data_IF_460586252066
#
_entry.id   IF_460586252066
#
_cell.length_a   1.000
_cell.length_b   1.000
_cell.length_c   1.000
_cell.angle_alpha   90.00
_cell.angle_beta   90.00
_cell.angle_gamma   90.00
#
_symmetry.space_group_name_H-M   'P 1'
#
loop_
_entity.id
_entity.type
_entity.pdbx_description
1 polymer ?
#
# COMPACT_ATOMS: atom_id res chain seq x y z
N UNK A 1 25.49 -4.96 34.51
CA UNK A 1 24.88 -5.88 33.59
C UNK A 1 23.61 -6.58 33.89
N UNK A 2 22.78 -5.79 35.00
CA UNK A 2 20.93 -6.24 35.02
C UNK A 2 20.72 -5.50 34.15
N UNK A 3 20.94 -4.68 33.65
CA UNK A 3 20.34 -3.55 32.56
C UNK A 3 19.87 -3.94 31.46
N UNK A 4 20.88 -4.88 31.00
CA UNK A 4 20.93 -5.51 29.57
C UNK A 4 19.92 -6.70 29.71
N UNK A 5 19.51 -7.29 30.71
CA UNK A 5 18.91 -8.52 30.74
C UNK A 5 16.88 -7.63 30.58
N UNK A 6 16.75 -6.70 31.40
CA UNK A 6 15.80 -6.02 31.29
C UNK A 6 15.64 -5.22 30.02
N UNK A 7 16.40 -4.58 29.57
CA UNK A 7 16.02 -4.46 27.44
C UNK A 7 15.93 -5.50 26.82
N UNK A 8 16.62 -6.75 26.98
CA UNK A 8 15.68 -7.45 26.31
C UNK A 8 14.27 -8.48 26.54
N UNK A 9 14.09 -8.08 27.36
CA UNK A 9 12.88 -8.93 28.10
C UNK A 9 11.92 -8.01 27.06
N UNK A 10 12.06 -6.52 27.32
CA UNK A 10 10.96 -5.66 26.83
C UNK A 10 10.83 -5.54 25.50
N UNK A 11 12.03 -5.98 24.60
CA UNK A 11 11.87 -6.16 23.00
C UNK A 11 10.55 -7.19 22.73
N UNK A 12 10.59 -7.94 23.91
CA UNK A 12 9.90 -9.64 23.29
C UNK A 12 8.46 -9.49 23.72
N UNK A 13 7.78 -8.45 24.09
CA UNK A 13 6.94 -8.28 24.45
C UNK A 13 5.86 -7.35 23.72
N UNK A 14 6.42 -6.94 22.39
CA UNK A 14 5.57 -6.35 21.69
C UNK A 14 5.62 -7.02 20.41
N UNK A 15 6.51 -8.23 20.05
CA UNK A 15 5.42 -8.90 19.00
C UNK A 15 4.08 -10.13 20.06
N UNK A 16 3.87 -10.06 20.92
CA UNK A 16 3.07 -10.64 21.32
C UNK A 16 1.53 -9.76 21.28
N UNK A 17 1.68 -8.61 21.25
CA UNK A 17 0.82 -7.79 21.45
C UNK A 17 -0.42 -7.86 20.33
N UNK A 18 0.07 -8.53 18.89
CA UNK A 18 -0.63 -8.86 17.91
C UNK A 18 -1.13 -9.74 17.98
N UNK A 19 -0.66 -11.15 18.51
CA UNK A 19 -1.31 -12.58 18.77
C UNK A 19 -1.94 -12.42 19.43
N UNK A 20 -1.92 -11.44 20.71
CA UNK A 20 -3.02 -11.22 21.50
C UNK A 20 -4.74 -10.35 21.03
N UNK A 21 -3.85 -9.94 20.11
CA UNK A 21 -5.55 -8.73 19.85
C UNK A 21 -5.99 -9.74 18.74
N UNK A 22 -5.25 -10.79 17.72
CA UNK A 22 -5.81 -11.37 17.07
C UNK A 22 -6.72 -13.06 17.78
N UNK A 23 -6.00 -13.55 18.81
CA UNK A 23 -6.59 -13.79 19.95
C UNK A 23 -8.15 -13.44 21.00
N UNK A 24 -8.04 -12.08 21.08
CA UNK A 24 -8.76 -11.88 21.59
C UNK A 24 -10.14 -11.74 20.64
N UNK A 25 -9.88 -10.81 19.26
CA UNK A 25 -10.96 -11.22 17.81
C UNK A 25 -11.71 -12.60 18.01
N UNK A 26 -10.95 -13.35 18.08
CA UNK A 26 -11.80 -14.95 18.08
C UNK A 26 -12.27 -15.14 18.78
N UNK A 27 -11.71 -14.82 20.15
CA UNK A 27 -12.65 -15.22 21.36
C UNK A 27 -14.38 -14.26 21.10
N UNK A 28 -14.74 -13.43 20.74
CA UNK A 28 -15.59 -12.95 20.36
C UNK A 28 -16.35 -13.12 19.06
N UNK A 29 -15.95 -14.15 18.10
CA UNK A 29 -16.01 -14.97 17.27
C UNK A 29 -16.12 -13.94 15.73
N UNK A 30 -14.81 -13.30 15.99
CA UNK A 30 -14.27 -12.68 14.74
C UNK A 30 -12.70 -13.76 14.44
N UNK A 31 -12.46 -14.35 13.08
CA UNK A 31 -11.72 -15.30 12.64
C UNK A 31 -10.62 -14.17 11.64
N UNK A 32 -9.63 -14.98 12.20
CA UNK A 32 -8.43 -14.12 11.36
C UNK A 32 -8.78 -14.35 10.04
N UNK A 33 -8.99 -14.72 9.12
CA UNK A 33 -10.11 -15.54 8.16
C UNK A 33 -10.58 -14.14 7.73
N UNK A 34 -11.70 -13.24 8.40
CA UNK A 34 -12.63 -12.20 7.83
C UNK A 34 -11.98 -10.87 7.94
N UNK A 35 -10.67 -10.65 9.10
CA UNK A 35 -10.04 -9.73 9.27
C UNK A 35 -9.39 -9.10 8.24
N UNK A 36 -8.33 -10.41 7.81
CA UNK A 36 -7.76 -10.76 6.15
C UNK A 36 -8.84 -9.91 5.07
N UNK A 37 -9.89 -10.57 5.28
CA UNK A 37 -10.49 -9.83 4.02
C UNK A 37 -11.07 -8.64 4.25
N UNK A 38 -10.94 -8.08 4.99
CA UNK A 38 -11.56 -6.58 5.74
C UNK A 38 -10.07 -5.65 5.19
N UNK A 39 -8.85 -6.25 4.95
CA UNK A 39 -7.76 -5.65 5.11
C UNK A 39 -7.42 -5.74 3.80
N UNK A 40 -7.52 -6.52 2.90
CA UNK A 40 -7.17 -6.42 1.90
C UNK A 40 -8.60 -5.32 1.09
N UNK A 41 -9.64 -5.61 1.72
CA UNK A 41 -10.86 -4.70 1.22
C UNK A 41 -10.00 -2.71 0.89
N UNK A 42 -9.73 -2.76 2.92
CA UNK A 42 -9.40 -1.22 2.82
C UNK A 42 -8.27 -1.11 2.44
N UNK A 43 -7.28 -2.12 1.79
CA UNK A 43 -5.87 -1.75 1.29
C UNK A 43 -6.28 -1.53 -0.79
N UNK A 44 -7.14 -2.25 -0.98
CA UNK A 44 -8.13 -1.34 -2.32
C UNK A 44 -8.60 -0.63 -2.77
N UNK A 45 -9.47 0.04 -1.51
CA UNK A 45 -9.57 1.78 -0.88
C UNK A 45 -8.66 2.35 -1.33
N UNK A 46 -8.00 2.20 -0.41
CA UNK A 46 -6.93 2.73 0.02
C UNK A 46 -5.52 3.05 -2.04
N UNK A 47 -5.78 2.20 -2.62
CA UNK A 47 -5.45 2.13 -3.75
C UNK A 47 -6.08 2.89 -4.69
N UNK A 48 -7.48 3.12 -4.98
CA UNK A 48 -8.14 3.35 -5.17
C UNK A 48 -8.37 5.13 -5.36
N UNK A 49 -8.09 5.40 -3.96
CA UNK A 49 -7.83 6.68 -3.23
C UNK A 49 -6.58 7.59 -3.92
N UNK A 50 -5.36 6.31 -3.86
CA UNK A 50 -4.37 6.73 -4.88
C UNK A 50 -4.09 6.82 -5.50
N UNK A 51 -4.66 5.90 -6.70
CA UNK A 51 -5.33 6.25 -8.41
C UNK A 51 -5.76 7.60 -8.63
N UNK A 52 -7.11 8.17 -7.74
CA UNK A 52 -7.38 9.45 -7.97
C UNK A 52 -6.59 10.40 -7.44
N UNK A 53 -6.03 10.65 -6.46
CA UNK A 53 -5.15 11.54 -6.09
C UNK A 53 -3.99 11.91 -7.08
N UNK A 54 -3.03 10.80 -7.51
CA UNK A 54 -2.61 10.73 -8.87
C UNK A 54 -3.06 11.13 -10.46
N UNK A 55 -4.39 10.89 -10.24
CA UNK A 55 -5.00 11.28 -11.51
C UNK A 55 -4.98 12.92 -11.59
N UNK A 56 -5.24 13.50 -10.17
CA UNK A 56 -5.25 14.51 -10.01
C UNK A 56 -4.39 15.69 -10.39
N UNK A 57 -3.05 14.74 -9.99
CA UNK A 57 -1.88 15.77 -10.39
C UNK A 57 -1.18 15.56 -11.05
N UNK A 58 -1.76 14.32 -12.13
CA UNK A 58 -1.65 14.24 -13.73
C UNK A 58 -2.43 15.11 -14.61
N UNK A 59 -3.40 15.63 -14.05
CA UNK A 59 -3.55 16.22 -15.04
C UNK A 59 -3.63 17.95 -14.77
N UNK A 60 -3.07 18.41 -13.52
CA UNK A 60 -2.53 19.33 -13.09
C UNK A 60 -1.21 19.23 -13.22
N UNK A 61 -0.49 18.44 -13.88
CA UNK A 61 0.51 18.77 -14.68
C UNK A 61 0.67 18.76 -16.58
N UNK A 62 -0.81 18.26 -16.87
CA UNK A 62 -0.99 18.41 -17.79
C UNK A 62 -1.55 20.28 -18.46
N UNK A 63 -1.88 20.50 -17.57
CA UNK A 63 -3.29 22.28 -17.57
C UNK A 63 -1.34 22.95 -17.41
N UNK A 64 -0.56 22.90 -16.54
CA UNK A 64 0.82 23.69 -16.93
C UNK A 64 1.45 23.92 -18.69
N UNK A 65 1.23 22.66 -19.29
CA UNK A 65 1.83 22.49 -21.03
C UNK A 65 0.85 23.19 -21.11
N UNK A 66 -0.19 24.21 -20.48
CA UNK A 66 -0.85 25.09 -21.53
C UNK A 66 -1.05 26.80 -20.91
N UNK A 67 -0.13 26.89 -19.83
CA UNK A 67 -0.22 27.88 -19.35
C UNK A 67 0.29 29.10 -19.89
N UNK A 68 -0.42 29.79 -20.27
CA UNK A 68 0.19 31.53 -20.92
C UNK A 68 0.53 32.56 -19.97
N UNK A 69 1.04 32.83 -19.06
CA UNK A 69 1.54 33.48 -18.37
C UNK A 69 0.23 33.86 -17.27
N UNK A 70 -0.72 33.02 -16.62
CA UNK A 70 -1.72 32.95 -16.07
C UNK A 70 -1.19 33.37 -14.38
N UNK A 71 -1.96 33.62 -13.02
CA UNK A 71 -1.08 33.57 -12.25
C UNK A 71 -0.38 32.15 -11.30
N UNK A 72 1.26 32.52 -11.48
CA UNK A 72 1.94 31.68 -11.00
C UNK A 72 1.58 31.64 -9.63
N UNK A 73 1.02 32.08 -9.18
CA UNK A 73 1.27 31.44 -7.30
C UNK A 73 -0.11 30.41 -7.22
N UNK A 74 -1.03 30.80 -8.16
CA UNK A 74 -2.03 29.27 -8.36
C UNK A 74 -1.90 28.27 -8.42
N UNK A 75 -0.42 28.46 -9.67
CA UNK A 75 -0.24 26.96 -10.56
C UNK A 75 0.68 26.11 -9.16
N UNK A 76 1.83 27.08 -7.89
CA UNK A 76 2.54 26.63 -7.01
C UNK A 76 1.43 25.87 -6.23
N UNK A 77 0.15 26.97 -5.91
CA UNK A 77 -0.47 26.20 -4.73
C UNK A 77 -1.33 24.82 -5.24
N UNK A 78 -1.64 24.99 -6.73
CA UNK A 78 -2.03 23.14 -7.18
C UNK A 78 -1.43 22.54 -7.34
N UNK A 79 -0.21 22.25 -7.85
CA UNK A 79 0.80 21.30 -7.94
C UNK A 79 1.40 21.05 -6.05
N UNK A 80 1.10 21.85 -5.05
CA UNK A 80 1.80 21.68 -3.81
C UNK A 80 0.69 20.97 -3.24
N UNK A 81 -0.93 21.05 -3.38
CA UNK A 81 -1.82 20.63 -2.98
C UNK A 81 -1.94 18.99 -3.51
N UNK A 82 -1.96 19.10 -4.79
CA UNK A 82 -1.86 17.69 -5.44
C UNK A 82 -0.47 16.70 -5.08
N UNK A 83 0.93 17.36 -4.78
CA UNK A 83 1.56 16.95 -3.96
C UNK A 83 0.96 16.02 -2.69
N UNK A 84 0.80 16.96 -2.04
CA UNK A 84 0.32 16.55 -0.48
C UNK A 84 -0.48 15.41 -0.39
N UNK A 85 -1.50 16.00 -1.17
CA UNK A 85 -2.57 14.67 -0.97
C UNK A 85 -2.04 13.66 -1.70
N UNK A 86 -1.23 13.60 -2.86
CA UNK A 86 -0.95 12.00 -3.13
C UNK A 86 -0.02 11.72 -2.25
N UNK A 87 1.22 12.11 -1.54
CA UNK A 87 1.67 11.86 -0.27
C UNK A 87 1.27 11.07 0.70
N UNK A 88 -0.19 11.69 1.38
CA UNK A 88 -0.77 11.05 2.17
C UNK A 88 -1.57 9.80 2.06
N UNK A 89 -1.68 9.61 0.76
CA UNK A 89 -2.84 8.53 -0.20
C UNK A 89 -1.40 7.35 -0.48
N UNK A 90 -0.24 7.87 -0.92
CA UNK A 90 0.78 6.84 -0.80
C UNK A 90 1.13 5.97 0.71
N UNK A 91 1.25 6.79 1.63
CA UNK A 91 1.31 6.64 2.89
C UNK A 91 0.63 5.19 3.55
N UNK A 92 -0.87 5.85 3.64
CA UNK A 92 -2.10 5.21 3.36
C UNK A 92 -2.19 3.65 3.15
N UNK A 93 -1.69 3.90 1.83
CA UNK A 93 -1.43 2.33 0.92
C UNK A 93 -0.11 1.47 1.81
N UNK A 94 0.94 2.30 1.92
CA UNK A 94 1.82 1.83 2.49
C UNK A 94 1.93 0.82 3.87
N UNK A 95 0.88 1.77 4.98
CA UNK A 95 0.60 1.64 5.97
C UNK A 95 -1.15 0.08 6.07
N UNK A 96 -1.74 0.04 4.78
CA UNK A 96 -2.38 -0.91 4.67
C UNK A 96 -1.71 -2.22 3.88
N UNK A 97 -0.90 -2.39 3.14
CA UNK A 97 0.23 -3.27 2.88
C UNK A 97 0.46 -3.75 3.98
N UNK A 98 1.76 -3.05 5.28
CA UNK A 98 1.73 -3.69 6.35
C UNK A 98 1.00 -4.02 7.22
N UNK A 99 -0.59 -3.76 7.23
CA UNK A 99 -1.34 -4.61 7.99
C UNK A 99 -1.85 -5.65 7.69
N UNK A 100 -2.17 -6.09 6.46
CA UNK A 100 -2.17 -7.39 5.55
C UNK A 100 -1.24 -7.96 6.08
N UNK A 101 0.41 -7.83 6.17
CA UNK A 101 1.47 -8.97 6.33
C UNK A 101 1.00 -9.22 7.33
N UNK A 102 0.84 -8.14 8.62
CA UNK A 102 0.79 -8.61 10.19
C UNK A 102 -0.52 -9.63 10.02
N UNK A 103 -1.88 -9.65 9.42
CA UNK A 103 -2.55 -10.74 9.82
C UNK A 103 -2.48 -12.17 8.71
N UNK A 104 -1.53 -12.20 7.76
CA UNK A 104 -1.26 -12.71 6.70
C UNK A 104 -0.22 -13.79 7.55
N UNK A 105 0.62 -13.14 7.96
CA UNK A 105 1.81 -14.11 9.25
C UNK A 105 1.06 -14.98 10.47
N UNK A 106 0.29 -14.16 10.95
CA UNK A 106 -0.87 -14.91 12.28
C UNK A 106 -1.89 -15.80 11.71
N UNK A 107 -2.25 -15.81 10.33
CA UNK A 107 -3.22 -16.63 9.91
C UNK A 107 -2.49 -17.99 9.27
N UNK A 108 -1.51 -18.01 8.16
CA UNK A 108 -0.65 -19.11 8.02
C UNK A 108 0.22 -19.73 9.48
N UNK A 109 0.59 -19.09 10.01
CA UNK A 109 2.14 -19.96 11.21
C UNK A 109 0.21 -20.22 12.12
N UNK A 110 -0.91 -20.10 12.32
CA UNK A 110 -1.83 -20.63 13.00
C UNK A 110 -2.05 -22.05 12.42
N UNK A 111 -2.77 -21.91 11.22
CA UNK A 111 -3.44 -22.70 10.01
C UNK A 111 -2.20 -23.55 10.39
N UNK A 112 -0.84 -23.44 9.62
CA UNK A 112 0.36 -24.65 9.70
C UNK A 112 0.21 -25.55 11.20
N UNK A 113 0.15 -24.61 12.42
CA UNK A 113 0.37 -25.25 13.25
C UNK A 113 -1.02 -26.15 13.82
N UNK A 114 -1.99 -25.88 13.55
CA UNK A 114 -3.46 -26.64 13.37
C UNK A 114 -3.53 -28.08 11.99
N UNK A 115 -2.48 -28.26 11.30
CA UNK A 115 -2.26 -29.00 10.75
C UNK A 115 -1.62 -30.24 11.30
N UNK A 116 -0.85 -30.06 12.27
CA UNK A 116 -0.29 -31.18 13.13
C UNK A 116 -1.79 -32.30 14.36
N UNK A 117 -3.43 -31.59 14.74
CA UNK A 117 -3.79 -31.11 15.23
C UNK A 117 -4.85 -32.27 14.16
N UNK A 118 -4.93 -32.40 13.20
CA UNK A 118 -5.62 -33.46 12.22
C UNK A 118 -5.22 -35.17 12.81
N UNK A 119 -6.11 -36.19 13.30
CA UNK A 119 -5.86 -37.11 13.50
C UNK A 119 -6.26 -38.17 12.13
N UNK A 120 -7.07 -37.32 10.99
CA UNK A 120 -7.72 -37.73 9.91
C UNK A 120 -6.20 -37.45 8.75
N UNK A 121 -5.69 -38.22 8.32
CA UNK A 121 -4.69 -38.08 6.83
C UNK A 121 -5.34 -37.25 5.96
N UNK A 122 -6.35 -37.67 5.36
CA UNK A 122 -7.06 -37.02 4.37
C UNK A 122 -7.33 -35.83 4.71
N UNK A 123 -8.27 -35.62 5.55
CA UNK A 123 -8.53 -34.07 5.78
C UNK A 123 -7.12 -33.21 6.22
N UNK A 124 -6.01 -33.65 6.82
CA UNK A 124 -4.73 -33.00 7.00
C UNK A 124 -4.68 -33.21 5.44
N UNK A 125 -4.03 -33.21 4.42
CA UNK A 125 -3.65 -33.81 2.97
C UNK A 125 -4.39 -32.10 2.62
N UNK A 126 -5.72 -32.28 2.70
CA UNK A 126 -7.11 -31.19 2.45
C UNK A 126 -6.85 -29.68 2.88
N UNK A 127 -6.61 -29.83 4.05
CA UNK A 127 -6.18 -28.31 4.56
C UNK A 127 -5.09 -28.23 4.17
N UNK A 128 -3.48 -28.37 4.16
CA UNK A 128 -2.75 -28.64 3.58
C UNK A 128 -2.54 -28.04 1.88
N UNK A 129 -3.17 -28.30 1.21
CA UNK A 129 -3.61 -27.88 0.34
C UNK A 129 -4.21 -26.32 0.17
N UNK A 130 -4.70 -26.83 0.77
CA UNK A 130 -5.71 -25.30 0.91
C UNK A 130 -5.02 -24.08 0.89
N UNK A 131 -4.03 -24.59 2.27
CA UNK A 131 -3.05 -23.35 2.71
C UNK A 131 -1.89 -23.28 1.72
N UNK A 132 -1.41 -23.50 0.86
CA UNK A 132 -0.60 -23.87 0.26
C UNK A 132 -0.79 -23.05 -0.89
N UNK A 133 -1.87 -23.51 -1.66
CA UNK A 133 -2.80 -22.64 -2.55
C UNK A 133 -3.38 -21.25 -2.23
N UNK A 134 -3.21 -20.89 -1.23
CA UNK A 134 -4.28 -19.82 -0.24
C UNK A 134 -2.46 -18.29 -0.04
N UNK A 135 -1.37 -19.71 0.23
CA UNK A 135 -0.48 -18.52 0.19
C UNK A 135 0.78 -18.28 -1.51
N UNK A 136 0.25 -19.00 -1.93
CA UNK A 136 0.36 -18.78 -3.32
C UNK A 136 -0.54 -17.44 -3.79
N UNK A 137 -1.72 -17.36 -3.81
CA UNK A 137 -2.58 -16.43 -3.35
C UNK A 137 -1.97 -14.81 -3.70
N UNK A 138 -1.98 -15.34 -1.99
CA UNK A 138 -1.37 -14.07 -0.99
C UNK A 138 -0.22 -13.16 -1.76
N UNK A 139 0.78 -14.30 -2.07
CA UNK A 139 2.06 -13.48 -2.27
C UNK A 139 2.07 -13.29 -3.55
N UNK A 140 0.99 -13.70 -4.15
CA UNK A 140 1.22 -12.76 -5.52
C UNK A 140 0.12 -11.04 -5.50
N UNK A 141 -0.64 -11.28 -4.64
CA UNK A 141 -1.81 -10.15 -4.50
C UNK A 141 -0.08 -9.19 -3.80
N UNK A 142 0.85 -9.31 -2.81
CA UNK A 142 1.45 -8.39 -1.79
C UNK A 142 2.33 -8.41 -3.06
N UNK A 143 3.16 -9.39 -3.65
CA UNK A 143 3.65 -8.14 -4.60
C UNK A 143 3.42 -7.70 -5.48
N UNK A 144 1.79 -8.03 -5.98
CA UNK A 144 1.58 -6.69 -7.04
C UNK A 144 1.16 -5.07 -6.28
N UNK A 145 0.98 -5.26 -4.80
CA UNK A 145 0.90 -4.50 -4.13
C UNK A 145 1.97 -3.45 -3.85
N UNK A 146 3.42 -3.69 -3.71
CA UNK A 146 4.24 -3.76 -3.22
C UNK A 146 4.89 -3.01 -4.55
N UNK A 147 5.12 -3.90 -6.01
CA UNK A 147 5.09 -2.62 -7.10
C UNK A 147 4.15 -1.62 -7.13
N UNK A 148 3.12 -1.33 -6.72
CA UNK A 148 2.47 -0.36 -6.95
C UNK A 148 3.10 0.89 -6.28
N UNK A 149 3.44 0.49 -4.61
CA UNK A 149 4.24 1.36 -4.24
C UNK A 149 5.06 1.73 -3.71
N UNK A 150 6.10 1.03 -4.56
CA UNK A 150 7.66 1.40 -5.04
C UNK A 150 7.12 2.10 -6.14
N UNK A 151 6.40 2.47 -6.63
CA UNK A 151 6.40 3.52 -7.67
C UNK A 151 5.87 4.73 -7.31
N UNK A 152 5.48 4.64 -6.48
CA UNK A 152 4.77 6.16 -6.02
C UNK A 152 5.96 6.87 -5.53
N UNK A 153 6.72 6.32 -4.68
CA UNK A 153 7.92 7.20 -4.17
C UNK A 153 8.63 7.87 -5.04
N UNK A 154 9.26 7.32 -6.46
CA UNK A 154 10.07 8.44 -7.43
C UNK A 154 9.00 9.44 -7.65
N UNK A 155 7.44 9.07 -7.75
CA UNK A 155 6.46 10.35 -8.45
C UNK A 155 6.91 11.24 -7.27
N UNK A 156 6.74 11.04 -6.54
CA UNK A 156 6.64 11.84 -4.93
C UNK A 156 7.72 12.79 -4.83
N UNK A 157 8.94 12.16 -4.94
CA UNK A 157 10.11 12.78 -4.89
C UNK A 157 10.41 14.11 -6.20
N UNK A 158 9.81 13.22 -7.00
CA UNK A 158 10.03 14.38 -8.45
C UNK A 158 8.94 15.90 -8.40
N UNK A 159 7.82 14.88 -7.54
CA UNK A 159 6.69 16.17 -7.82
C UNK A 159 7.45 17.62 -6.21
N UNK A 160 7.97 16.80 -5.09
CA UNK A 160 7.97 17.75 -4.06
C UNK A 160 9.45 18.55 -4.83
N UNK A 161 10.49 18.11 -5.75
CA UNK A 161 11.78 18.60 -5.91
C UNK A 161 11.23 19.79 -6.72
N UNK A 162 10.50 19.53 -7.78
CA UNK A 162 9.69 20.53 -8.81
C UNK A 162 8.50 21.57 -7.85
N UNK A 163 7.65 21.16 -7.26
CA UNK A 163 6.65 22.04 -6.18
C UNK A 163 8.21 23.31 -5.35
N UNK A 164 9.07 22.78 -4.66
CA UNK A 164 10.05 23.27 -3.93
C UNK A 164 10.82 24.25 -5.07
N UNK A 165 11.22 23.79 -6.33
CA UNK A 165 11.60 24.50 -7.14
C UNK A 165 10.90 25.94 -7.34
N UNK A 166 10.03 25.38 -8.03
CA UNK A 166 8.97 26.16 -7.71
C UNK A 166 8.89 27.74 -6.71
N UNK A 167 8.98 27.13 -5.90
CA UNK A 167 8.37 28.05 -4.44
C UNK A 167 9.53 29.26 -4.30
N UNK A 168 10.51 28.93 -5.10
CA UNK A 168 11.72 29.65 -4.78
C UNK A 168 12.19 30.39 -6.18
N UNK A 169 11.32 29.79 -6.76
CA UNK A 169 11.55 30.81 -8.22
C UNK A 169 10.69 30.78 -9.48
N UNK A 170 9.44 31.41 -8.81
CA UNK A 170 7.66 32.10 -9.40
C UNK A 170 8.01 32.95 -10.24
N UNK A 171 8.73 32.14 -12.05
CA UNK A 171 8.25 33.31 -13.06
C UNK A 171 8.50 32.26 -13.95
N UNK A 172 8.11 32.99 -15.63
CA UNK A 172 7.93 31.79 -16.33
C UNK A 172 8.67 31.17 -16.62
N UNK A 173 10.32 31.84 -16.76
CA UNK A 173 11.14 30.97 -17.20
C UNK A 173 11.82 29.70 -16.14
N UNK A 174 10.88 29.88 -14.83
CA UNK A 174 11.27 28.53 -14.09
C UNK A 174 10.41 27.43 -14.22
N UNK A 175 8.99 27.87 -14.56
CA UNK A 175 8.02 27.12 -15.07
C UNK A 175 8.66 25.75 -16.37
N UNK A 176 8.93 27.20 -17.57
CA UNK A 176 9.88 26.89 -18.95
C UNK A 176 11.02 25.47 -18.59
N UNK A 177 11.41 25.48 -17.50
CA UNK A 177 12.65 24.93 -17.00
C UNK A 177 12.53 23.49 -16.43
N UNK A 178 10.81 23.22 -16.01
CA UNK A 178 10.97 22.15 -15.71
C UNK A 178 9.99 21.25 -16.87
N UNK A 179 9.76 21.90 -17.94
CA UNK A 179 8.79 20.81 -19.05
C UNK A 179 9.41 19.47 -19.15
N UNK A 180 10.67 19.46 -18.71
CA UNK A 180 11.48 17.91 -19.13
C UNK A 180 10.80 17.42 -18.10
N UNK A 181 11.49 17.63 -16.90
CA UNK A 181 11.05 16.97 -15.58
C UNK A 181 9.26 16.23 -15.54
N UNK A 182 8.41 17.72 -15.99
CA UNK A 182 6.93 17.58 -15.85
C UNK A 182 6.65 16.28 -16.98
N UNK A 183 7.34 16.46 -17.76
CA UNK A 183 7.15 15.27 -19.04
C UNK A 183 7.13 14.04 -18.43
N UNK A 184 8.11 13.69 -18.06
CA UNK A 184 8.53 12.55 -17.41
C UNK A 184 7.80 11.73 -16.20
N UNK A 185 7.31 13.06 -15.52
CA UNK A 185 6.98 12.59 -14.08
C UNK A 185 5.25 12.26 -14.72
N UNK A 186 4.49 12.83 -16.04
CA UNK A 186 3.39 12.33 -16.24
C UNK A 186 3.81 11.25 -16.70
N UNK A 187 4.65 10.83 -17.19
CA UNK A 187 4.43 8.97 -17.62
C UNK A 187 5.04 7.94 -16.37
N UNK A 188 5.66 8.88 -15.62
CA UNK A 188 5.46 7.70 -14.23
C UNK A 188 4.32 7.76 -13.21
N UNK A 189 3.65 8.58 -13.22
CA UNK A 189 2.47 8.92 -12.68
C UNK A 189 1.50 7.97 -13.54
N UNK A 190 1.55 7.81 -15.14
CA UNK A 190 0.77 6.75 -15.71
C UNK A 190 0.98 5.50 -15.35
N UNK A 191 2.58 4.98 -15.10
CA UNK A 191 2.60 3.88 -14.82
C UNK A 191 2.13 3.43 -13.21
N UNK A 192 2.67 4.32 -11.94
CA UNK A 192 1.98 4.05 -11.07
C UNK A 192 0.24 3.42 -10.99
N UNK A 193 -0.46 4.32 -11.59
CA UNK A 193 -2.32 4.60 -11.99
C UNK A 193 -2.19 2.46 -12.74
N UNK A 194 -1.28 2.21 -13.38
CA UNK A 194 -1.49 1.20 -14.00
C UNK A 194 -0.86 0.06 -13.31
N UNK A 195 0.08 0.19 -12.14
CA UNK A 195 0.19 -1.29 -10.95
C UNK A 195 -0.83 -1.12 -9.99
N UNK A 196 -1.19 0.00 -9.63
CA UNK A 196 -2.25 0.37 -9.06
C UNK A 196 -3.84 -0.46 -9.20
N UNK A 197 -3.98 -0.54 -10.59
CA UNK A 197 -4.93 -1.18 -11.41
C UNK A 197 -4.72 -2.62 -11.34
N UNK A 198 -3.62 -3.08 -11.45
CA UNK A 198 -3.12 -4.46 -11.59
C UNK A 198 -3.38 -4.92 -10.03
N UNK A 199 -2.37 -4.31 -8.93
CA UNK A 199 -2.93 -5.12 -7.41
C UNK A 199 -4.32 -5.03 -7.06
N UNK A 200 -4.98 -3.92 -7.27
CA UNK A 200 -6.80 -3.66 -7.04
C UNK A 200 -6.96 -5.37 -7.62
N UNK A 201 -7.16 -5.76 -8.92
CA UNK A 201 -7.66 -7.07 -9.63
C UNK A 201 -7.05 -7.94 -9.02
N UNK A 202 -5.48 -8.33 -8.41
CA UNK A 202 -5.09 -9.63 -7.91
C UNK A 202 -5.43 -9.76 -6.39
N UNK A 203 -6.34 -8.51 -5.70
CA UNK A 203 -6.57 -8.31 -4.06
C UNK A 203 -8.00 -9.34 -4.52
N UNK A 204 -8.74 -8.42 -5.31
CA UNK A 204 -10.33 -8.68 -5.90
C UNK A 204 -10.19 -10.77 -6.10
N UNK A 205 -9.02 -11.33 -6.76
CA UNK A 205 -8.48 -12.74 -6.85
C UNK A 205 -8.47 -13.39 -5.58
N UNK A 206 -7.71 -12.36 -4.93
CA UNK A 206 -7.13 -13.60 -3.71
C UNK A 206 -8.49 -13.14 -2.71
N UNK A 207 -9.35 -12.10 -2.75
CA UNK A 207 -10.86 -12.30 -1.57
C UNK A 207 -11.69 -13.58 -2.04
N UNK A 208 -11.86 -13.44 -3.50
CA UNK A 208 -12.39 -14.40 -4.18
C UNK A 208 -12.32 -15.55 -3.87
N UNK A 209 -10.84 -16.26 -3.90
CA UNK A 209 -10.15 -17.53 -3.60
C UNK A 209 -10.34 -17.61 -1.94
N UNK A 210 -10.18 -16.57 -1.15
CA UNK A 210 -10.03 -16.94 0.39
C UNK A 210 -11.67 -17.45 0.35
N UNK A 211 -12.57 -16.79 -0.11
CA UNK A 211 -13.90 -16.49 0.54
C UNK A 211 -14.17 -18.15 0.06
N UNK A 212 -13.95 -18.99 -1.02
CA UNK A 212 -14.47 -19.97 -1.58
C UNK A 212 -13.58 -21.06 -0.87
N UNK A 213 -11.94 -20.98 -0.76
CA UNK A 213 -11.42 -22.21 0.39
C UNK A 213 -11.65 -22.87 1.72
#
# INVERSE_FOLDING_TARGET
MPYLLALLLSITTLTGCQSAYYSAMEQVGIHKRDIMVDRVEEANEAQQDAQTQFTSALDALKALNHFDGGELEAVYNNINDQYEASSEAAEKVSSRIAAIEDVANALFDEWQDELSLYSSASLRRDSERKLKSTEASYKRMLAAMHRAEQKMTPVLNTLRDNTLYLKHNLNAAAIGSLQGDFNSLQRDIQRAITDMEAAIAESERFISHLKRG
#
